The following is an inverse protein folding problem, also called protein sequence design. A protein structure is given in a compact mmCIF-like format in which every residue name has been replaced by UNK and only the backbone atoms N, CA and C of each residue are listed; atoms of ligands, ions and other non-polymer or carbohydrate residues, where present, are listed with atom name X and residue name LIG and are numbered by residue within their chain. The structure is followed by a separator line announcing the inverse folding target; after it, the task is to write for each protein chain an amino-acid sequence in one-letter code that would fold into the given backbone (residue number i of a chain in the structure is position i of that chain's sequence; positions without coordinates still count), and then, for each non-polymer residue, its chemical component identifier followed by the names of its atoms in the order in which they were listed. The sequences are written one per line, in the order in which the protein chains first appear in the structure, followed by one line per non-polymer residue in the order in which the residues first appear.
data_IF_664037301510
#
_entry.id   IF_664037301510
#
_cell.length_a   1.000
_cell.length_b   1.000
_cell.length_c   1.000
_cell.angle_alpha   90.00
_cell.angle_beta   90.00
_cell.angle_gamma   90.00
#
_symmetry.space_group_name_H-M   'P 1'
#
loop_
_entity.id
_entity.type
_entity.pdbx_description
1 polymer ?
#
# COMPACT_ATOMS: atom_id res chain seq x y z
N UNK A 1 38.48 39.76 -43.96
CA UNK A 1 37.49 38.39 -43.41
C UNK A 1 38.12 38.15 -42.24
N UNK A 2 37.67 38.09 -41.32
CA UNK A 2 37.44 37.67 -39.92
C UNK A 2 36.75 38.24 -38.88
N UNK A 3 35.22 37.90 -39.12
CA UNK A 3 34.03 38.54 -38.68
C UNK A 3 33.18 37.09 -37.90
N UNK A 4 34.15 36.04 -37.41
CA UNK A 4 33.32 34.89 -37.65
C UNK A 4 34.40 34.35 -36.39
N UNK A 5 34.04 34.50 -35.58
CA UNK A 5 34.50 33.87 -34.39
C UNK A 5 34.09 34.64 -32.89
N UNK A 6 32.76 34.85 -32.61
CA UNK A 6 31.96 34.99 -31.75
C UNK A 6 30.91 33.86 -31.11
N UNK A 7 31.64 32.99 -30.57
CA UNK A 7 31.43 32.12 -29.84
C UNK A 7 29.93 32.24 -29.11
N UNK A 8 29.46 31.04 -29.62
CA UNK A 8 28.30 30.24 -29.25
C UNK A 8 28.88 29.41 -28.17
N UNK A 9 28.45 30.32 -27.20
CA UNK A 9 29.09 29.95 -25.85
C UNK A 9 27.76 30.07 -25.44
N UNK A 10 26.74 28.83 -25.42
CA UNK A 10 25.42 28.66 -25.28
C UNK A 10 25.51 28.40 -23.48
N UNK A 11 24.61 29.78 -22.98
CA UNK A 11 24.81 30.44 -22.16
C UNK A 11 24.71 29.61 -20.80
N UNK A 12 25.27 29.37 -20.12
CA UNK A 12 25.29 28.87 -18.94
C UNK A 12 24.52 29.00 -17.88
N UNK A 13 23.87 27.91 -17.37
CA UNK A 13 22.76 28.44 -16.49
C UNK A 13 23.81 28.95 -14.81
N UNK A 14 22.47 30.00 -14.20
CA UNK A 14 23.60 30.71 -13.44
C UNK A 14 23.60 29.57 -12.12
N UNK A 15 24.45 29.15 -10.93
CA UNK A 15 24.30 28.13 -10.28
C UNK A 15 22.59 28.51 -9.33
N UNK A 16 22.25 29.24 -9.46
CA UNK A 16 21.25 29.67 -8.66
C UNK A 16 19.80 28.98 -9.11
N UNK A 17 19.83 29.19 -10.64
CA UNK A 17 19.12 28.60 -11.77
C UNK A 17 19.11 27.06 -12.09
N UNK A 18 19.98 26.73 -11.94
CA UNK A 18 20.48 25.36 -11.78
C UNK A 18 20.08 24.38 -10.41
N UNK A 19 20.26 25.27 -9.33
CA UNK A 19 19.78 24.85 -7.92
C UNK A 19 17.99 24.50 -8.25
N UNK A 20 17.44 25.78 -8.65
CA UNK A 20 16.00 25.77 -8.67
C UNK A 20 15.38 24.71 -9.76
N UNK A 21 15.96 24.58 -11.01
CA UNK A 21 15.54 23.12 -12.09
C UNK A 21 15.57 22.24 -11.40
N UNK A 22 17.15 22.05 -10.65
CA UNK A 22 16.92 20.13 -9.52
C UNK A 22 15.92 19.98 -8.98
N UNK A 23 15.52 21.43 -8.61
CA UNK A 23 14.40 21.12 -7.43
C UNK A 23 12.80 20.64 -7.93
N UNK A 24 13.01 21.44 -9.03
CA UNK A 24 11.79 21.28 -9.51
C UNK A 24 11.31 19.87 -10.17
N UNK A 25 12.29 19.54 -10.94
CA UNK A 25 12.88 17.78 -11.63
C UNK A 25 12.36 17.01 -10.40
N UNK A 26 13.02 17.16 -9.28
CA UNK A 26 12.90 16.24 -8.51
C UNK A 26 11.45 16.56 -7.83
N UNK A 27 10.18 17.41 -7.80
CA UNK A 27 8.96 17.41 -7.33
C UNK A 27 8.50 17.18 -8.57
N UNK A 28 8.96 17.68 -9.54
CA UNK A 28 7.84 16.55 -10.79
C UNK A 28 8.10 15.02 -11.26
N UNK A 29 9.16 14.42 -10.82
CA UNK A 29 9.48 13.16 -10.67
C UNK A 29 8.65 12.78 -9.84
N UNK A 30 8.83 13.30 -8.28
CA UNK A 30 7.91 12.52 -7.18
C UNK A 30 6.80 12.44 -7.65
N UNK A 31 5.70 13.08 -8.38
CA UNK A 31 4.59 13.74 -8.25
C UNK A 31 4.25 12.41 -9.69
N UNK A 32 5.06 12.29 -11.01
CA UNK A 32 4.83 11.48 -11.59
C UNK A 32 4.80 9.64 -11.37
N UNK A 33 5.76 9.62 -10.08
CA UNK A 33 5.89 8.39 -9.79
C UNK A 33 5.06 8.30 -9.15
N UNK A 34 4.17 9.27 -7.95
CA UNK A 34 3.30 9.14 -7.19
C UNK A 34 1.71 8.81 -8.14
N UNK A 35 1.33 9.01 -9.30
CA UNK A 35 0.32 9.04 -10.58
C UNK A 35 0.21 7.73 -10.84
N UNK A 36 1.87 7.43 -11.14
CA UNK A 36 1.91 5.61 -11.84
C UNK A 36 1.34 4.90 -10.92
N UNK A 37 1.56 5.00 -9.84
CA UNK A 37 1.47 4.33 -8.19
C UNK A 37 -0.37 4.42 -8.50
N UNK A 38 -1.03 5.59 -8.16
CA UNK A 38 -2.14 5.49 -8.42
C UNK A 38 -3.03 4.71 -9.06
N UNK A 39 -2.66 5.04 -10.47
CA UNK A 39 -2.89 4.62 -11.51
C UNK A 39 -2.59 2.89 -11.80
N UNK A 40 -1.57 2.30 -11.13
CA UNK A 40 -1.92 0.91 -11.20
C UNK A 40 -2.59 0.09 -9.81
N UNK A 41 -2.89 0.99 -8.49
CA UNK A 41 -3.56 0.12 -8.26
C UNK A 41 -4.95 0.02 -8.31
N UNK A 42 -5.57 1.85 -9.43
CA UNK A 42 -6.90 1.93 -9.68
C UNK A 42 -7.07 0.70 -10.71
N UNK A 43 -6.11 0.01 -11.75
CA UNK A 43 -6.33 -0.65 -12.37
C UNK A 43 -6.80 -1.94 -11.81
N UNK A 44 -5.64 -2.34 -10.51
CA UNK A 44 -6.15 -3.54 -10.21
C UNK A 44 -7.35 -3.68 -9.20
N UNK A 45 -7.99 -2.69 -8.49
CA UNK A 45 -9.52 -2.39 -7.83
C UNK A 45 -10.51 -2.78 -9.05
N UNK A 46 -10.44 -2.16 -9.98
CA UNK A 46 -11.23 -2.04 -11.09
C UNK A 46 -11.18 -3.75 -11.35
N UNK A 47 -9.86 -4.48 -11.89
CA UNK A 47 -10.14 -5.55 -12.16
C UNK A 47 -10.91 -6.88 -11.03
N UNK A 48 -10.47 -6.24 -9.83
CA UNK A 48 -11.33 -7.02 -8.66
C UNK A 48 -13.01 -6.64 -8.59
N UNK A 49 -13.54 -5.45 -9.11
CA UNK A 49 -14.64 -5.19 -8.62
C UNK A 49 -15.41 -5.70 -9.86
N UNK A 50 -14.85 -6.09 -11.30
CA UNK A 50 -15.53 -6.72 -12.11
C UNK A 50 -15.25 -8.17 -11.99
N UNK A 51 -14.47 -8.44 -11.81
CA UNK A 51 -14.54 -9.71 -11.68
C UNK A 51 -15.40 -10.13 -10.05
N UNK A 52 -15.38 -9.53 -9.44
CA UNK A 52 -16.34 -9.85 -8.35
C UNK A 52 -17.79 -10.02 -8.75
N UNK A 53 -18.23 -9.26 -9.76
CA UNK A 53 -19.44 -8.93 -10.16
C UNK A 53 -19.63 -9.94 -10.97
N UNK A 54 -18.66 -10.53 -12.03
CA UNK A 54 -19.14 -11.52 -12.92
C UNK A 54 -18.85 -12.74 -12.58
N UNK A 55 -18.14 -13.15 -11.41
CA UNK A 55 -18.57 -14.35 -11.16
C UNK A 55 -19.47 -14.83 -9.96
N UNK A 56 -20.17 -16.32 -10.26
CA UNK A 56 -20.97 -16.79 -9.77
C UNK A 56 -20.99 -16.85 -7.93
N UNK A 57 -19.39 -17.14 -7.95
CA UNK A 57 -19.18 -16.97 -6.53
C UNK A 57 -18.09 -16.66 -5.91
N UNK A 58 -18.06 -15.93 -4.62
CA UNK A 58 -17.43 -14.74 -4.29
C UNK A 58 -17.15 -15.34 -2.80
N UNK A 59 -15.77 -15.11 -2.16
CA UNK A 59 -15.39 -15.35 -0.46
C UNK A 59 -15.15 -14.60 -0.56
N UNK A 60 -15.97 -13.90 0.91
CA UNK A 60 -15.42 -12.73 2.22
C UNK A 60 -14.61 -13.43 2.62
N UNK A 61 -13.45 -12.47 2.97
CA UNK A 61 -12.88 -12.88 3.78
C UNK A 61 -12.73 -11.49 5.08
N UNK A 62 -12.66 -12.00 6.41
CA UNK A 62 -12.56 -11.38 7.64
C UNK A 62 -11.53 -10.91 7.80
N UNK A 63 -10.76 -9.77 7.93
CA UNK A 63 -9.75 -8.81 7.80
C UNK A 63 -9.51 -8.64 9.17
N UNK A 64 -8.46 -9.63 10.21
CA UNK A 64 -7.56 -9.41 11.40
C UNK A 64 -7.50 -8.11 11.62
N UNK A 65 -7.72 -8.37 13.17
CA UNK A 65 -8.05 -7.00 14.30
C UNK A 65 -6.38 -6.18 13.90
N UNK A 66 -5.19 -7.32 13.48
CA UNK A 66 -4.02 -6.43 13.65
C UNK A 66 -3.59 -5.35 12.61
N UNK A 67 -4.57 -5.54 11.34
CA UNK A 67 -4.45 -4.63 11.03
C UNK A 67 -5.09 -3.11 10.85
N UNK A 68 -5.98 -2.70 11.84
CA UNK A 68 -6.91 -2.04 12.64
C UNK A 68 -5.44 -1.39 13.48
N UNK A 69 -4.98 -2.02 13.67
CA UNK A 69 -3.77 -1.37 15.08
C UNK A 69 -2.21 -0.82 13.85
N UNK A 70 -2.15 -1.43 12.88
CA UNK A 70 -1.18 -1.19 11.73
C UNK A 70 -1.71 0.42 11.69
N UNK A 71 -2.83 0.03 11.10
CA UNK A 71 -3.32 1.48 10.60
C UNK A 71 -2.91 2.48 11.53
N UNK A 72 -3.27 2.54 13.23
CA UNK A 72 -3.28 3.42 13.92
C UNK A 72 -1.28 3.80 13.74
N UNK A 73 -0.64 3.02 13.71
CA UNK A 73 0.68 2.88 13.55
C UNK A 73 1.60 3.85 12.63
N UNK A 74 0.50 3.49 11.51
CA UNK A 74 1.08 4.46 10.15
C UNK A 74 0.96 5.78 10.00
N UNK A 75 -0.59 6.49 10.94
CA UNK A 75 -1.22 6.75 10.60
C UNK A 75 -0.26 8.26 12.05
N UNK A 76 -0.15 7.46 13.35
CA UNK A 76 1.17 8.19 14.18
C UNK A 76 2.42 8.59 13.27
N UNK A 77 2.83 7.75 12.22
CA UNK A 77 4.24 7.89 11.52
C UNK A 77 4.11 8.60 10.34
N UNK A 78 2.85 8.87 10.03
CA UNK A 78 2.95 10.09 9.52
C UNK A 78 2.71 11.60 10.26
N UNK A 79 2.53 11.46 11.33
CA UNK A 79 2.61 12.95 11.91
C UNK A 79 3.73 12.96 12.31
N UNK A 80 4.33 12.24 12.72
CA UNK A 80 5.60 12.44 12.96
C UNK A 80 7.14 12.56 11.80
N UNK A 81 6.40 12.65 10.57
CA UNK A 81 6.73 12.74 9.45
C UNK A 81 6.94 13.92 9.22
N UNK A 82 5.50 14.61 9.52
CA UNK A 82 5.01 15.85 8.61
C UNK A 82 5.81 16.80 9.83
N UNK A 83 6.06 16.08 11.29
CA UNK A 83 6.77 17.32 12.41
C UNK A 83 8.38 17.39 12.00
N UNK A 84 8.98 16.35 11.33
CA UNK A 84 10.13 16.42 10.67
C UNK A 84 10.25 17.21 9.60
N UNK A 85 9.51 17.38 8.67
CA UNK A 85 9.67 18.49 7.27
C UNK A 85 9.27 19.84 7.69
N UNK A 86 8.41 20.02 8.62
CA UNK A 86 8.04 21.20 9.50
C UNK A 86 9.31 21.61 10.38
N UNK A 87 10.25 20.82 11.22
CA UNK A 87 11.12 21.44 11.88
C UNK A 87 12.23 21.37 10.51
N UNK A 88 12.66 20.97 9.50
CA UNK A 88 13.54 21.32 8.87
C UNK A 88 13.43 23.03 7.82
N UNK A 89 11.78 23.17 7.74
CA UNK A 89 11.91 24.60 7.29
C UNK A 89 11.54 25.36 8.31
N UNK A 90 11.86 25.50 9.60
CA UNK A 90 11.62 25.95 10.62
C UNK A 90 13.29 26.45 10.85
N UNK A 91 14.09 25.80 10.44
CA UNK A 91 15.39 25.53 10.75
C UNK A 91 15.45 24.81 12.01
N UNK A 92 14.66 24.07 12.77
CA UNK A 92 14.75 23.21 13.96
C UNK A 92 15.88 22.14 14.06
N UNK A 93 17.01 21.89 13.11
CA UNK A 93 17.71 20.94 13.43
C UNK A 93 17.88 19.55 13.88
N UNK A 94 17.75 20.00 15.54
CA UNK A 94 17.83 19.18 16.71
C UNK A 94 16.65 18.37 16.54
N UNK A 95 15.49 19.01 15.59
CA UNK A 95 14.08 17.68 16.08
C UNK A 95 14.11 16.85 14.28
N UNK A 96 14.76 17.67 14.09
CA UNK A 96 14.49 16.67 12.61
C UNK A 96 15.22 15.13 12.79
N UNK A 97 15.95 14.78 13.06
CA UNK A 97 16.43 13.41 13.32
C UNK A 97 15.73 12.47 14.56
N UNK A 98 15.21 13.20 15.93
CA UNK A 98 14.60 12.51 16.72
C UNK A 98 12.97 11.92 15.91
N UNK A 99 12.63 12.98 15.45
CA UNK A 99 11.11 12.89 14.63
C UNK A 99 11.34 11.96 13.30
N UNK A 100 11.81 11.89 12.67
CA UNK A 100 12.48 10.48 11.79
C UNK A 100 13.06 9.11 12.24
N UNK A 101 13.40 9.24 13.09
CA UNK A 101 13.24 8.05 14.28
C UNK A 101 12.30 7.36 15.06
N UNK A 102 11.56 8.60 15.22
CA UNK A 102 10.27 8.30 15.59
C UNK A 102 9.40 7.55 15.04
N UNK A 103 9.39 8.22 13.38
CA UNK A 103 8.64 7.55 12.27
C UNK A 103 9.07 5.92 12.06
N UNK A 104 10.52 6.08 12.11
CA UNK A 104 10.87 4.61 11.77
C UNK A 104 10.77 3.75 12.75
N UNK A 105 10.40 3.93 14.20
CA UNK A 105 9.67 2.86 15.23
C UNK A 105 8.53 2.47 14.79
N UNK A 106 7.67 3.62 14.89
CA UNK A 106 6.14 3.56 14.42
C UNK A 106 6.04 2.79 13.24
N UNK A 107 6.64 3.37 12.20
CA UNK A 107 6.90 2.12 10.90
C UNK A 107 7.21 0.36 11.15
N UNK A 108 8.59 0.24 11.99
CA UNK A 108 8.58 -0.95 12.00
C UNK A 108 6.87 -1.62 12.75
N UNK A 109 6.60 -0.66 14.16
CA UNK A 109 5.59 -1.04 14.55
C UNK A 109 4.21 -1.59 13.52
N UNK A 110 4.60 -1.02 12.20
CA UNK A 110 3.34 -0.43 11.00
C UNK A 110 3.25 -2.28 10.77
N UNK A 111 5.16 -2.44 10.28
CA UNK A 111 5.67 -3.62 9.74
C UNK A 111 5.27 -5.07 10.60
N UNK A 112 5.29 -4.59 11.69
CA UNK A 112 5.17 -6.15 13.07
C UNK A 112 3.77 -6.49 12.36
N UNK A 113 2.93 -5.18 12.89
CA UNK A 113 1.24 -5.61 12.50
C UNK A 113 0.63 -6.18 11.39
N UNK A 114 1.35 -5.64 10.40
CA UNK A 114 1.47 -6.40 8.85
C UNK A 114 1.72 -7.70 9.04
N UNK A 115 2.88 -8.24 9.51
CA UNK A 115 3.23 -9.63 9.13
C UNK A 115 2.29 -10.38 10.28
N UNK A 116 1.91 -9.85 11.52
CA UNK A 116 1.05 -10.50 12.08
C UNK A 116 -0.57 -10.80 11.40
N UNK A 117 -1.12 -9.84 10.99
CA UNK A 117 -2.27 -10.09 10.32
C UNK A 117 -2.61 -10.60 9.11
N UNK A 118 -1.21 -10.90 7.96
CA UNK A 118 -0.95 -11.36 7.07
C UNK A 118 -0.02 -13.28 7.58
N UNK A 119 0.27 -13.83 8.69
CA UNK A 119 0.54 -15.08 9.16
C UNK A 119 -1.04 -15.35 9.92
N UNK A 120 -1.79 -14.70 10.32
CA UNK A 120 -3.61 -14.82 10.55
C UNK A 120 -4.43 -15.66 9.23
N UNK A 121 -4.62 -14.68 8.21
CA UNK A 121 -4.80 -14.74 6.91
C UNK A 121 -4.46 -16.01 6.62
N UNK A 122 -2.80 -16.16 6.57
CA UNK A 122 -2.44 -17.35 5.87
C UNK A 122 -2.59 -18.81 6.60
N UNK A 123 -2.82 -18.95 8.18
CA UNK A 123 -3.03 -20.12 9.49
C UNK A 123 -4.55 -20.36 8.82
N UNK A 124 -5.32 -18.99 8.58
CA UNK A 124 -7.06 -19.43 8.01
C UNK A 124 -7.16 -19.63 6.67
N UNK A 125 -6.17 -20.08 5.62
CA UNK A 125 -6.22 -21.10 4.68
C UNK A 125 -6.35 -19.65 3.37
N UNK A 126 -6.21 -18.20 3.77
CA UNK A 126 -5.87 -17.26 2.67
C UNK A 126 -5.11 -17.59 2.32
N UNK A 127 -4.10 -18.38 1.48
CA UNK A 127 -2.81 -18.49 0.58
C UNK A 127 -2.93 -18.15 -0.72
N UNK A 128 -1.99 -17.31 -1.17
CA UNK A 128 -1.93 -17.38 -2.73
C UNK A 128 -2.60 -18.90 -3.38
N UNK A 129 -3.54 -19.65 -3.86
CA UNK A 129 -3.76 -20.03 -3.91
C UNK A 129 -5.11 -20.43 -5.48
N UNK A 130 -4.42 -20.98 -6.63
CA UNK A 130 -5.20 -21.35 -7.30
C UNK A 130 -6.43 -22.74 -6.85
N UNK A 131 -5.98 -23.03 -5.57
CA UNK A 131 -7.68 -23.58 -5.40
C UNK A 131 -9.19 -23.24 -5.04
N UNK A 132 -9.81 -24.16 -5.53
CA UNK A 132 -11.31 -24.00 -5.69
C UNK A 132 -11.69 -23.52 -4.30
N UNK A 133 -12.43 -22.73 -4.53
CA UNK A 133 -13.47 -21.99 -3.69
C UNK A 133 -13.98 -22.68 -2.30
N UNK A 134 -13.46 -24.40 -2.22
CA UNK A 134 -14.02 -25.09 -1.02
C UNK A 134 -12.99 -25.49 -0.36
N UNK A 135 -11.57 -25.07 -0.40
CA UNK A 135 -9.99 -25.05 0.19
C UNK A 135 -10.15 -24.16 1.20
N UNK A 136 -10.38 -22.84 1.86
CA UNK A 136 -10.49 -21.91 2.73
C UNK A 136 -10.63 -22.64 4.01
N UNK A 137 -9.36 -22.64 4.46
CA UNK A 137 -8.74 -23.87 6.25
C UNK A 137 -9.60 -22.71 6.97
N UNK A 138 -10.37 -21.82 7.40
CA UNK A 138 -10.93 -21.49 8.33
C UNK A 138 -12.16 -21.68 8.72
N UNK A 139 -12.87 -21.23 9.84
CA UNK A 139 -14.02 -21.25 10.33
C UNK A 139 -15.30 -20.55 9.37
N UNK A 140 -16.51 -21.39 8.70
CA UNK A 140 -16.93 -20.40 8.07
C UNK A 140 -17.93 -19.97 8.56
N UNK A 141 -18.01 -18.66 8.48
CA UNK A 141 -19.09 -17.44 9.37
C UNK A 141 -18.54 -16.61 9.92
N UNK A 142 -17.05 -16.79 10.24
CA UNK A 142 -16.34 -16.29 11.21
C UNK A 142 -15.03 -15.54 10.12
N UNK A 143 -14.37 -16.42 9.39
CA UNK A 143 -13.79 -16.28 8.96
C UNK A 143 -13.44 -16.05 7.66
N UNK A 144 -14.49 -16.46 6.84
CA UNK A 144 -14.56 -16.48 5.52
C UNK A 144 -16.34 -16.82 5.35
N UNK A 145 -17.03 -15.80 4.14
CA UNK A 145 -18.44 -16.15 3.69
C UNK A 145 -18.39 -16.58 2.62
N UNK A 146 -19.20 -17.33 1.72
CA UNK A 146 -19.28 -17.56 0.43
C UNK A 146 -20.47 -17.23 0.31
N UNK A 147 -20.47 -16.38 -0.77
CA UNK A 147 -21.53 -15.83 -1.82
C UNK A 147 -22.06 -16.47 -3.24
N UNK A 148 -23.20 -16.76 -3.36
CA UNK A 148 -23.86 -16.83 -4.52
C UNK A 148 -24.69 -16.07 -5.05
N UNK A 149 -24.22 -15.07 -6.24
CA UNK A 149 -25.28 -13.69 -6.72
C UNK A 149 -25.11 -13.27 -5.62
N UNK A 150 -24.37 -12.62 -4.50
CA UNK A 150 -24.50 -11.62 -3.53
C UNK A 150 -25.28 -12.62 -2.19
N UNK A 151 -25.69 -13.42 -2.46
CA UNK A 151 -26.87 -13.87 -1.61
C UNK A 151 -25.85 -15.00 -0.31
N UNK A 152 -25.46 -14.75 0.61
CA UNK A 152 -25.03 -15.86 1.41
C UNK A 152 -25.36 -17.26 1.83
N UNK A 153 -24.29 -18.50 1.31
CA UNK A 153 -24.57 -19.50 1.44
C UNK A 153 -24.68 -19.96 3.27
N UNK A 154 -25.52 -21.28 2.71
CA UNK A 154 -25.57 -21.76 4.75
C UNK A 154 -24.52 -23.08 4.40
N UNK A 155 -23.93 -23.27 5.06
CA UNK A 155 -23.10 -24.60 5.37
C UNK A 155 -23.60 -25.03 6.35
N UNK A 156 -23.99 -26.49 6.14
CA UNK A 156 -24.71 -27.89 6.77
C UNK A 156 -23.44 -28.87 6.25
N UNK A 157 -23.08 -29.36 7.24
CA UNK A 157 -21.62 -30.80 7.17
C UNK A 157 -20.75 -30.61 6.12
N UNK A 158 -20.12 -29.53 6.06
CA UNK A 158 -19.30 -29.03 4.72
C UNK A 158 -20.00 -29.08 3.37
N UNK A 159 -21.18 -29.26 3.17
CA UNK A 159 -21.94 -29.06 2.12
C UNK A 159 -22.66 -27.52 2.33
N UNK A 160 -22.53 -26.44 1.27
CA UNK A 160 -22.98 -25.41 0.88
C UNK A 160 -24.41 -25.78 -0.07
N UNK A 161 -25.32 -24.70 0.31
CA UNK A 161 -26.50 -24.61 0.08
C UNK A 161 -27.13 -23.30 0.52
N UNK A 162 -28.16 -22.77 -0.95
CA UNK A 162 -28.95 -21.33 -1.17
C UNK A 162 -29.83 -21.32 0.20
N UNK A 163 -29.95 -20.33 0.84
CA UNK A 163 -30.67 -19.99 1.92
C UNK A 163 -32.21 -20.71 2.12
N UNK A 164 -32.83 -20.38 0.39
CA UNK A 164 -34.60 -20.96 0.52
C UNK A 164 -34.40 -22.73 -0.05
N UNK A 165 -33.34 -23.29 0.10
CA UNK A 165 -33.17 -24.85 0.13
C UNK A 165 -32.99 -25.17 1.40
N UNK A 166 -34.72 -24.87 2.56
CA UNK A 166 -34.43 -25.01 3.83
C UNK A 166 -34.00 -26.60 4.16
N UNK A 167 -35.06 -27.58 2.88
CA UNK A 167 -34.34 -29.07 3.36
C UNK A 167 -33.44 -29.66 2.89
N UNK A 168 -32.43 -28.39 2.18
CA UNK A 168 -30.74 -28.98 2.31
C UNK A 168 -30.85 -29.83 1.34
N UNK A 169 -31.68 -30.37 -0.20
CA UNK A 169 -31.33 -31.27 -0.50
C UNK A 169 -30.66 -30.97 -1.98
N UNK A 170 -30.09 -29.79 -2.44
CA UNK A 170 -29.15 -29.61 -3.58
C UNK A 170 -28.04 -29.14 -2.96
N UNK A 171 -27.27 -29.42 -2.93
CA UNK A 171 -25.90 -29.35 -2.44
C UNK A 171 -24.80 -28.35 -3.50
N UNK A 172 -24.35 -27.34 -3.78
CA UNK A 172 -23.52 -26.91 -4.44
C UNK A 172 -22.60 -27.32 -4.52
N UNK A 173 -21.97 -28.01 -3.87
CA UNK A 173 -20.61 -28.32 -3.49
C UNK A 173 -19.85 -28.66 -5.03
N UNK A 174 -20.41 -29.65 -6.17
CA UNK A 174 -20.22 -29.72 -7.42
C UNK A 174 -19.69 -28.69 -8.12
N UNK A 175 -20.45 -27.79 -8.32
CA UNK A 175 -20.02 -26.63 -8.71
C UNK A 175 -19.08 -25.73 -8.26
N UNK A 176 -18.87 -25.50 -7.03
CA UNK A 176 -18.09 -24.62 -6.55
C UNK A 176 -16.61 -25.56 -6.52
N UNK A 177 -16.43 -26.83 -6.70
CA UNK A 177 -15.49 -27.32 -6.86
C UNK A 177 -14.31 -26.66 -7.91
N UNK A 178 -15.19 -26.69 -8.96
CA UNK A 178 -14.52 -26.33 -10.14
C UNK A 178 -14.34 -24.72 -10.59
N UNK A 179 -14.64 -23.98 -9.10
CA UNK A 179 -14.76 -22.49 -9.54
C UNK A 179 -13.50 -21.76 -8.25
N UNK A 180 -12.21 -21.08 -9.34
CA UNK A 180 -11.37 -20.59 -8.47
C UNK A 180 -11.44 -19.70 -7.64
N UNK A 181 -11.00 -19.61 -6.29
CA UNK A 181 -10.94 -18.69 -5.36
C UNK A 181 -10.26 -16.97 -5.92
N UNK A 182 -11.13 -16.12 -6.49
CA UNK A 182 -10.56 -15.00 -7.32
C UNK A 182 -10.30 -14.03 -6.26
N UNK A 183 -10.73 -14.36 -5.09
CA UNK A 183 -11.02 -13.19 -3.58
C UNK A 183 -9.45 -13.54 -3.44
N UNK A 184 -9.14 -14.49 -2.78
CA UNK A 184 -7.87 -14.75 -2.87
C UNK A 184 -6.60 -14.07 -3.34
N UNK A 185 -7.08 -14.58 -4.99
CA UNK A 185 -5.75 -13.75 -6.01
C UNK A 185 -5.70 -12.54 -5.58
N UNK A 186 -6.41 -12.18 -5.79
CA UNK A 186 -6.47 -10.43 -5.79
C UNK A 186 -5.93 -9.78 -4.75
N UNK A 187 -6.74 -10.51 -3.17
CA UNK A 187 -6.25 -10.38 -1.85
C UNK A 187 -4.18 -10.24 -2.05
N UNK A 188 -4.14 -11.58 -2.26
CA UNK A 188 -2.37 -11.67 -2.46
C UNK A 188 -1.78 -10.51 -3.62
N UNK A 189 -2.54 -10.21 -5.06
CA UNK A 189 -1.55 -9.25 -5.73
C UNK A 189 -1.52 -7.94 -5.17
N UNK A 190 -2.83 -7.16 -4.38
CA UNK A 190 -2.92 -6.02 -4.37
C UNK A 190 -1.79 -5.85 -2.69
N UNK A 191 -1.63 -7.22 -2.38
CA UNK A 191 -0.86 -7.11 -0.90
C UNK A 191 0.69 -7.51 -1.26
N UNK A 192 1.04 -7.66 -1.99
CA UNK A 192 2.22 -8.32 -2.80
C UNK A 192 2.81 -6.62 -3.52
N UNK A 193 1.84 -5.87 -4.33
CA UNK A 193 2.34 -4.86 -5.12
C UNK A 193 2.24 -3.61 -3.76
N UNK A 194 1.43 -3.85 -2.22
CA UNK A 194 1.53 -2.73 -1.75
C UNK A 194 2.93 -2.80 -0.40
N UNK A 195 2.91 -4.53 -0.14
CA UNK A 195 4.40 -4.64 0.06
C UNK A 195 5.73 -4.18 -0.59
N UNK A 196 6.08 -4.40 -1.66
CA UNK A 196 6.79 -3.38 -2.53
C UNK A 196 6.73 -2.33 -2.31
N UNK A 197 5.63 -1.55 -2.41
CA UNK A 197 6.36 0.21 -2.25
C UNK A 197 6.67 -0.01 -0.95
N UNK A 198 5.57 -0.39 0.76
CA UNK A 198 6.20 -0.07 2.03
C UNK A 198 7.53 -0.45 1.84
N UNK A 199 8.32 -1.59 0.97
CA UNK A 199 9.74 -1.56 1.71
C UNK A 199 10.52 -0.47 0.97
N UNK A 200 10.19 0.52 -0.06
CA UNK A 200 10.67 1.42 -0.52
C UNK A 200 10.19 2.67 0.16
N UNK A 201 9.65 2.74 1.17
CA UNK A 201 8.74 3.59 1.97
C UNK A 201 9.76 3.22 3.14
N UNK A 202 10.49 2.40 3.60
CA UNK A 202 10.87 2.04 4.64
C UNK A 202 12.83 2.54 4.08
N UNK A 203 13.29 2.18 2.82
CA UNK A 203 14.53 2.92 2.42
C UNK A 203 14.64 3.95 2.11
N UNK A 204 13.17 4.90 1.65
CA UNK A 204 13.42 6.43 1.80
C UNK A 204 13.35 6.55 3.04
N UNK A 205 12.97 6.53 4.13
CA UNK A 205 13.04 6.65 6.05
C UNK A 205 14.48 6.51 5.70
N UNK A 206 15.04 5.13 5.96
CA UNK A 206 16.85 4.93 6.26
C UNK A 206 17.48 6.45 5.41
N UNK A 207 17.31 6.50 4.45
CA UNK A 207 18.30 7.43 3.71
C UNK A 207 18.13 8.83 3.99
N UNK A 208 16.79 9.26 4.75
CA UNK A 208 16.73 10.48 5.11
C UNK A 208 16.75 10.29 6.57
N UNK A 209 17.36 9.55 7.50
CA UNK A 209 17.67 9.25 8.64
C UNK A 209 19.62 9.65 8.18
N UNK A 210 19.69 9.01 7.64
CA UNK A 210 21.00 9.10 7.81
C UNK A 210 21.42 10.43 6.97
N UNK A 211 20.78 10.85 6.11
CA UNK A 211 20.78 12.35 5.29
C UNK A 211 20.68 13.62 6.41
N UNK A 212 19.64 13.32 7.24
CA UNK A 212 19.43 13.83 9.03
C UNK A 212 20.72 14.02 9.76
N UNK A 213 21.14 12.43 9.76
CA UNK A 213 22.21 12.56 10.71
C UNK A 213 23.66 12.98 10.21
N UNK A 214 24.03 13.27 9.01
CA UNK A 214 24.96 14.17 8.05
C UNK A 214 24.68 15.67 8.15
N UNK A 215 23.62 15.96 8.94
CA UNK A 215 23.25 17.40 8.50
C UNK A 215 22.76 17.89 7.50
N UNK A 216 22.56 17.14 6.98
CA UNK A 216 22.12 18.18 4.87
C UNK A 216 21.09 18.60 4.72
N UNK A 217 20.24 18.45 5.67
CA UNK A 217 19.14 19.03 5.86
C UNK A 217 19.09 20.58 6.40
N UNK A 218 18.97 21.53 5.32
CA UNK A 218 18.36 23.14 5.85
C UNK A 218 17.23 23.38 5.00
N UNK A 219 16.95 24.96 5.87
CA UNK A 219 15.93 25.46 5.46
C UNK A 219 15.78 25.60 3.68
N UNK A 220 16.78 25.71 3.19
CA UNK A 220 16.98 25.97 1.50
C UNK A 220 17.20 24.79 0.92
N UNK A 221 17.37 23.72 1.31
CA UNK A 221 17.66 21.97 1.04
C UNK A 221 17.21 21.25 1.98
N UNK A 222 15.70 20.96 1.91
CA UNK A 222 14.68 19.74 2.48
C UNK A 222 14.25 19.11 1.57
N UNK A 223 14.97 19.27 0.23
CA UNK A 223 13.67 18.36 -0.96
C UNK A 223 13.50 16.91 -1.35
N UNK A 224 14.68 16.71 -0.26
CA UNK A 224 14.73 15.02 -0.14
C UNK A 224 13.59 14.83 0.83
N UNK A 225 13.72 15.21 1.96
CA UNK A 225 12.27 15.34 3.18
C UNK A 225 11.17 15.78 2.43
N UNK A 226 11.16 16.28 1.66
CA UNK A 226 10.00 16.78 1.01
C UNK A 226 9.06 15.55 0.24
N UNK A 227 10.14 15.37 -0.53
CA UNK A 227 9.84 13.98 -1.34
C UNK A 227 9.42 12.85 -0.93
N UNK A 228 9.89 12.55 0.14
CA UNK A 228 9.98 11.40 1.12
C UNK A 228 9.20 10.95 2.23
N UNK A 229 8.69 12.38 2.61
CA UNK A 229 7.82 12.68 3.65
C UNK A 229 6.43 12.43 2.79
N UNK A 230 6.29 13.03 1.19
CA UNK A 230 4.99 12.89 0.55
C UNK A 230 4.71 11.41 0.42
N UNK A 231 5.74 10.70 -0.26
CA UNK A 231 5.73 9.03 -0.43
C UNK A 231 5.11 8.49 0.57
N UNK A 232 5.99 8.60 1.95
CA UNK A 232 5.40 8.29 3.15
C UNK A 232 3.85 8.06 3.76
N UNK A 233 3.28 9.91 3.41
CA UNK A 233 2.09 9.81 3.45
C UNK A 233 1.14 9.10 2.62
N UNK A 234 1.63 9.05 0.92
CA UNK A 234 0.45 8.70 -0.02
C UNK A 234 0.66 7.14 0.16
N UNK A 235 1.77 6.55 1.09
CA UNK A 235 1.60 5.03 1.42
C UNK A 235 0.46 4.86 2.06
N UNK A 236 0.60 5.55 3.26
CA UNK A 236 -0.53 5.52 4.89
C UNK A 236 -1.67 6.00 3.93
N UNK A 237 -2.08 6.92 3.11
CA UNK A 237 -3.47 6.88 2.52
C UNK A 237 -3.77 5.40 1.43
N UNK A 238 -2.92 5.33 0.71
CA UNK A 238 -3.28 3.90 0.02
C UNK A 238 -3.38 2.58 1.11
N UNK A 239 -2.73 2.60 2.15
CA UNK A 239 -2.51 1.26 3.06
C UNK A 239 -4.74 1.65 3.38
N UNK A 240 -4.92 2.66 3.92
CA UNK A 240 -6.45 3.32 4.65
C UNK A 240 -7.34 3.07 3.32
N UNK A 241 -6.93 3.65 2.19
CA UNK A 241 -8.07 2.85 1.05
C UNK A 241 -7.84 1.33 0.95
N UNK A 242 -6.73 0.81 1.02
CA UNK A 242 -6.69 -0.94 0.57
C UNK A 242 -7.90 -1.34 2.02
N UNK A 243 -8.06 -1.10 2.97
CA UNK A 243 -8.46 -1.47 4.25
C UNK A 243 -9.94 -1.47 3.80
N UNK A 244 -10.30 -0.08 3.85
CA UNK A 244 -11.72 0.00 3.13
C UNK A 244 -12.18 -0.45 1.58
N UNK A 245 -11.46 -1.19 1.17
CA UNK A 245 -11.95 -1.49 -0.40
C UNK A 245 -12.38 -3.07 0.24
#
# INVERSE_FOLDING_TARGET
MTAAALSHAKAAFTPQEEAQRSVRSRKLITYLLLFAIVMFFAGLTSAYLVSRSSADYWVIIALPQAFYFSTAFILLGSTTMYGALWAARRGKRSLILPMLGMTLLLGIGFGRYQWQGWSELHEKGNFFSFSNVLQPSGMYGTDYLIEMNGVPLVNEGGQFFLPDDVARTRPLNADMAEQVNGASQYLYMLTWAHFAHVAFGFLSLVVMLVMAGLGRYTTTDHVGLWAGGLYWHFLGGLWVYLLLF
#
